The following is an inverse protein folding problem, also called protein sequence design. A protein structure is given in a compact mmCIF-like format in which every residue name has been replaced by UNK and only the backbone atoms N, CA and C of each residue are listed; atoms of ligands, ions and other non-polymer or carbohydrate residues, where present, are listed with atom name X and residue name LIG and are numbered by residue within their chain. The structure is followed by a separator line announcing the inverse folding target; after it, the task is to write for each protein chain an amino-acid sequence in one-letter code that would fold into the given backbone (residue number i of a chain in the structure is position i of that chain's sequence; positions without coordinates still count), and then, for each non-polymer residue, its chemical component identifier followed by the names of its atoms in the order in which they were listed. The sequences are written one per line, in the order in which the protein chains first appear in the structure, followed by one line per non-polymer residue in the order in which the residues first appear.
data_IF_185608748305
#
_entry.id   IF_185608748305
#
_cell.length_a   1.000
_cell.length_b   1.000
_cell.length_c   1.000
_cell.angle_alpha   90.00
_cell.angle_beta   90.00
_cell.angle_gamma   90.00
#
_symmetry.space_group_name_H-M   'P 1'
#
loop_
_entity.id
_entity.type
_entity.pdbx_description
1 polymer ?
#
# COMPACT_ATOMS: atom_id res chain seq x y z
N UNK A 1 -0.29 -8.79 -31.82
CA UNK A 1 0.24 -7.55 -31.37
C UNK A 1 -1.28 -7.52 -30.38
N UNK A 2 -1.28 -7.33 -28.96
CA UNK A 2 -2.08 -7.30 -28.75
C UNK A 2 -2.39 -6.08 -27.29
N UNK A 3 -2.36 -5.01 -27.41
CA UNK A 3 -2.31 -4.09 -26.63
C UNK A 3 -1.70 -4.24 -25.20
N UNK A 4 -0.24 -3.53 -24.92
CA UNK A 4 0.94 -3.01 -24.53
C UNK A 4 0.59 -2.32 -23.14
N UNK A 5 -0.69 -1.88 -23.49
CA UNK A 5 -1.49 -0.69 -22.38
C UNK A 5 -2.03 -1.13 -20.65
N UNK A 6 -2.25 -2.49 -20.68
CA UNK A 6 -2.46 -3.14 -18.79
C UNK A 6 -1.36 -2.79 -18.23
N UNK A 7 -0.87 -1.67 -17.96
CA UNK A 7 -1.01 -0.92 -16.06
C UNK A 7 0.01 -1.72 -15.69
N UNK A 8 1.46 -1.25 -15.64
CA UNK A 8 2.08 -1.31 -14.10
C UNK A 8 1.85 0.25 -13.54
N UNK A 9 0.93 1.17 -12.57
CA UNK A 9 1.11 2.35 -11.95
C UNK A 9 2.67 3.06 -12.54
N UNK A 10 4.08 2.36 -12.29
CA UNK A 10 4.99 2.83 -11.94
C UNK A 10 5.24 3.45 -13.44
N UNK A 11 4.62 2.80 -14.62
CA UNK A 11 5.00 3.25 -16.05
C UNK A 11 3.76 4.39 -16.39
N UNK A 12 2.73 3.84 -15.66
CA UNK A 12 1.49 5.42 -16.27
C UNK A 12 1.99 6.64 -15.58
N UNK A 13 2.51 6.48 -14.28
CA UNK A 13 2.90 7.72 -13.33
C UNK A 13 4.19 8.23 -14.18
N UNK A 14 5.30 7.57 -14.75
CA UNK A 14 6.66 7.94 -15.82
C UNK A 14 5.96 8.45 -16.96
N UNK A 15 5.52 7.74 -17.80
CA UNK A 15 4.56 8.70 -19.03
C UNK A 15 4.07 9.97 -18.93
N UNK A 16 3.32 10.17 -18.17
CA UNK A 16 3.05 11.74 -17.57
C UNK A 16 4.31 12.64 -16.70
N UNK A 17 5.25 12.44 -16.48
CA UNK A 17 6.46 13.06 -16.21
C UNK A 17 7.33 13.72 -17.20
N UNK A 18 7.32 12.84 -18.42
CA UNK A 18 7.88 13.74 -19.57
C UNK A 18 7.73 14.86 -20.00
N UNK A 19 8.49 15.68 -19.99
CA UNK A 19 7.99 16.84 -21.28
C UNK A 19 7.89 16.75 -22.35
N UNK A 20 7.06 16.53 -23.30
CA UNK A 20 7.42 17.04 -24.98
C UNK A 20 6.72 15.66 -25.31
N UNK A 21 5.57 15.61 -25.65
CA UNK A 21 4.63 15.15 -26.55
C UNK A 21 5.18 13.14 -27.49
N UNK A 22 4.31 12.30 -27.41
CA UNK A 22 4.01 11.20 -28.58
C UNK A 22 5.24 10.85 -29.01
N UNK A 23 6.02 10.91 -29.58
CA UNK A 23 7.40 10.77 -30.31
C UNK A 23 8.26 10.53 -29.19
N UNK A 24 8.44 10.89 -28.25
CA UNK A 24 9.58 10.42 -27.43
C UNK A 24 9.25 9.42 -26.51
N UNK A 25 7.53 9.14 -26.12
CA UNK A 25 6.82 8.09 -25.63
C UNK A 25 7.11 6.58 -26.80
N UNK A 26 7.02 6.72 -28.11
CA UNK A 26 7.01 5.89 -28.68
C UNK A 26 8.47 5.32 -29.23
N UNK A 27 9.58 6.32 -29.39
CA UNK A 27 11.02 5.78 -28.88
C UNK A 27 11.38 4.73 -27.36
N UNK A 28 10.99 6.09 -26.89
CA UNK A 28 11.05 4.91 -25.77
C UNK A 28 10.82 3.84 -25.53
N UNK A 29 9.29 3.67 -25.87
CA UNK A 29 8.27 1.89 -25.83
C UNK A 29 9.25 1.05 -26.56
N UNK A 30 9.72 1.57 -27.73
CA UNK A 30 10.38 0.30 -29.02
C UNK A 30 11.65 0.10 -28.03
N UNK A 31 12.65 1.03 -27.77
CA UNK A 31 14.00 1.04 -26.76
C UNK A 31 13.67 -0.40 -25.52
N UNK A 32 12.66 0.09 -24.39
CA UNK A 32 12.23 -0.72 -23.65
C UNK A 32 12.10 -2.16 -23.93
N UNK A 33 11.05 -2.10 -25.12
CA UNK A 33 10.58 -3.25 -25.74
C UNK A 33 11.69 -4.28 -26.70
N UNK A 34 13.20 -3.83 -27.48
CA UNK A 34 14.16 -4.16 -27.95
C UNK A 34 14.90 -4.29 -26.39
N UNK A 35 15.32 -4.02 -25.35
CA UNK A 35 16.06 -4.54 -24.01
C UNK A 35 15.18 -5.82 -23.24
N UNK A 36 13.46 -5.47 -23.38
CA UNK A 36 12.94 -6.99 -22.81
C UNK A 36 12.90 -8.36 -23.99
N UNK A 37 13.23 -8.08 -24.76
CA UNK A 37 13.42 -8.81 -26.42
C UNK A 37 14.72 -9.59 -26.37
N UNK A 38 15.67 -9.24 -26.01
CA UNK A 38 17.40 -9.63 -25.10
C UNK A 38 17.29 -10.45 -24.09
N UNK A 39 16.39 -9.37 -22.93
CA UNK A 39 16.23 -10.22 -21.83
C UNK A 39 15.07 -11.90 -22.13
N UNK A 40 14.14 -11.84 -22.86
CA UNK A 40 13.25 -12.53 -22.55
C UNK A 40 13.01 -13.34 -23.54
N UNK A 41 14.32 -13.52 -24.41
CA UNK A 41 14.22 -14.60 -25.47
C UNK A 41 14.00 -16.01 -25.71
N UNK A 42 13.94 -16.48 -24.12
CA UNK A 42 13.42 -17.74 -23.91
C UNK A 42 12.13 -17.98 -23.69
N UNK A 43 11.75 -17.64 -22.72
CA UNK A 43 10.25 -17.82 -21.95
C UNK A 43 9.65 -16.26 -21.77
N UNK A 44 8.43 -16.90 -22.31
CA UNK A 44 7.24 -15.72 -22.78
C UNK A 44 6.20 -15.46 -20.96
N UNK A 45 7.01 -16.78 -20.05
CA UNK A 45 5.95 -16.34 -19.02
C UNK A 45 6.46 -15.11 -17.98
N UNK A 46 8.14 -15.00 -17.90
CA UNK A 46 8.82 -14.12 -16.85
C UNK A 46 8.77 -12.76 -17.28
N UNK A 47 7.94 -12.31 -18.46
CA UNK A 47 7.84 -10.77 -19.02
C UNK A 47 7.57 -9.60 -17.81
N UNK A 48 7.00 -9.92 -17.12
CA UNK A 48 6.60 -9.00 -15.90
C UNK A 48 7.40 -8.59 -14.82
N UNK A 49 8.58 -9.96 -14.33
CA UNK A 49 9.34 -10.21 -13.63
C UNK A 49 10.50 -9.31 -14.30
N UNK A 50 10.73 -9.98 -15.63
CA UNK A 50 12.32 -9.00 -16.27
C UNK A 50 11.46 -7.56 -16.82
N UNK A 51 10.71 -6.74 -16.68
CA UNK A 51 10.11 -5.75 -17.10
C UNK A 51 10.73 -4.85 -15.82
N UNK A 52 10.62 -4.71 -15.03
CA UNK A 52 11.43 -4.10 -13.86
C UNK A 52 13.18 -3.61 -14.44
N UNK A 53 13.43 -4.95 -14.60
CA UNK A 53 14.83 -4.86 -14.56
C UNK A 53 14.97 -4.30 -15.69
N UNK A 54 14.12 -4.66 -17.38
CA UNK A 54 14.02 -3.80 -18.02
C UNK A 54 14.08 -2.08 -18.28
N UNK A 55 13.32 -1.65 -17.64
CA UNK A 55 13.37 -0.35 -17.45
C UNK A 55 14.08 0.40 -16.75
N UNK A 56 14.70 -0.60 -15.52
CA UNK A 56 15.78 0.07 -14.76
C UNK A 56 17.07 0.22 -15.45
N UNK A 57 17.55 -0.40 -16.37
CA UNK A 57 18.53 -0.71 -17.63
C UNK A 57 18.35 0.34 -18.01
N UNK A 58 16.83 0.52 -18.79
CA UNK A 58 16.50 2.13 -19.83
C UNK A 58 16.91 3.25 -18.88
N UNK A 59 16.83 2.97 -17.96
CA UNK A 59 16.60 4.49 -16.94
C UNK A 59 18.48 5.19 -16.42
N UNK A 60 19.00 3.88 -16.53
CA UNK A 60 20.66 3.98 -15.79
C UNK A 60 21.64 4.02 -16.88
N UNK A 61 21.37 3.45 -18.00
CA UNK A 61 22.46 2.95 -19.21
C UNK A 61 22.44 3.49 -20.52
N UNK A 62 20.79 3.76 -20.79
CA UNK A 62 20.95 4.84 -22.11
C UNK A 62 21.39 6.38 -21.81
N UNK A 63 22.35 7.00 -23.01
CA UNK A 63 22.57 8.11 -23.19
C UNK A 63 21.35 8.63 -24.16
N UNK A 64 20.92 9.73 -24.09
CA UNK A 64 19.95 10.48 -25.43
C UNK A 64 21.33 11.08 -25.87
N UNK A 65 21.00 11.70 -27.57
CA UNK A 65 21.97 12.18 -28.08
C UNK A 65 22.83 13.12 -27.15
N UNK A 66 22.08 13.83 -26.36
CA UNK A 66 22.19 14.83 -25.69
C UNK A 66 23.67 14.15 -24.09
N UNK A 67 23.88 12.85 -24.78
CA UNK A 67 24.90 12.17 -23.17
C UNK A 67 24.39 12.17 -22.02
N UNK A 68 22.99 12.43 -21.49
CA UNK A 68 22.34 11.84 -20.32
C UNK A 68 21.52 11.21 -20.52
N UNK A 69 21.28 10.17 -19.28
CA UNK A 69 20.37 9.05 -19.27
C UNK A 69 18.81 9.57 -19.23
N UNK A 70 17.90 9.15 -19.39
CA UNK A 70 16.37 9.48 -19.02
C UNK A 70 15.79 10.27 -17.72
N UNK A 71 16.83 9.08 -16.56
CA UNK A 71 16.92 9.47 -15.30
C UNK A 71 17.32 10.69 -14.83
N UNK A 72 18.28 11.39 -15.49
CA UNK A 72 19.12 12.54 -15.78
C UNK A 72 18.38 13.96 -16.01
N UNK A 73 17.79 13.66 -17.25
CA UNK A 73 16.94 14.34 -18.02
C UNK A 73 15.73 14.61 -17.27
N UNK A 74 14.84 13.34 -16.58
CA UNK A 74 13.46 13.82 -15.86
C UNK A 74 13.76 14.48 -13.86
N UNK A 75 14.91 14.10 -13.47
CA UNK A 75 15.41 14.61 -12.07
C UNK A 75 16.45 15.53 -12.20
N UNK A 76 16.46 15.71 -13.17
CA UNK A 76 18.52 16.88 -13.41
C UNK A 76 19.56 16.15 -12.44
N UNK A 77 19.65 15.18 -11.80
CA UNK A 77 20.75 14.59 -11.04
C UNK A 77 21.03 12.56 -11.70
N UNK A 78 22.39 12.87 -11.50
CA UNK A 78 22.98 11.03 -11.86
C UNK A 78 21.85 10.24 -10.85
N UNK A 79 21.71 8.96 -11.45
CA UNK A 79 21.05 7.87 -10.93
C UNK A 79 22.03 7.44 -9.74
N UNK A 80 21.66 7.51 -8.40
CA UNK A 80 21.60 7.23 -7.15
C UNK A 80 20.19 5.75 -7.11
N UNK A 81 20.68 4.86 -6.38
CA UNK A 81 19.97 3.59 -6.16
C UNK A 81 18.51 4.40 -6.25
N UNK A 82 17.51 4.56 -6.96
CA UNK A 82 15.79 5.56 -7.13
C UNK A 82 15.40 4.56 -5.99
N UNK A 83 15.14 5.71 -4.73
CA UNK A 83 14.47 5.54 -3.95
C UNK A 83 13.16 4.58 -3.60
N UNK A 84 12.58 4.12 -4.92
CA UNK A 84 11.69 3.38 -5.60
C UNK A 84 12.62 1.75 -5.04
N UNK A 85 13.14 1.43 -5.28
CA UNK A 85 14.36 0.40 -5.14
C UNK A 85 14.84 0.01 -3.59
N UNK A 86 15.17 1.12 -3.31
CA UNK A 86 15.71 1.03 -1.51
C UNK A 86 14.55 0.86 -0.80
N UNK A 87 12.92 1.52 -0.68
CA UNK A 87 11.87 1.40 -0.37
C UNK A 87 11.54 -0.20 -0.46
N UNK A 88 11.82 -0.79 -1.96
CA UNK A 88 11.51 -2.22 -2.35
C UNK A 88 11.92 -3.41 -1.29
N UNK A 89 13.37 -3.04 -0.89
CA UNK A 89 14.36 -3.44 -0.46
C UNK A 89 14.44 -3.55 1.51
N UNK A 90 13.74 -2.53 1.86
CA UNK A 90 13.64 -1.93 3.32
C UNK A 90 12.28 -2.89 3.02
N UNK A 91 11.37 -2.58 2.07
CA UNK A 91 9.79 -3.74 2.92
C UNK A 91 10.34 -4.88 3.05
N UNK A 92 11.17 -5.56 1.61
CA UNK A 92 11.47 -7.07 2.08
C UNK A 92 12.27 -7.34 3.38
N UNK A 93 13.14 -6.55 3.36
CA UNK A 93 13.48 -6.77 5.22
C UNK A 93 12.90 -6.29 6.06
N UNK A 94 11.88 -5.71 6.06
CA UNK A 94 10.66 -5.49 7.50
C UNK A 94 9.81 -6.71 6.96
N UNK A 95 9.46 -7.40 6.26
CA UNK A 95 8.69 -8.51 5.42
C UNK A 95 9.98 -9.88 5.91
N UNK A 96 10.70 -10.00 5.98
CA UNK A 96 11.81 -11.31 6.42
C UNK A 96 11.85 -10.76 8.18
N UNK A 97 12.36 -9.53 8.76
CA UNK A 97 12.25 -9.55 10.25
C UNK A 97 10.67 -10.13 11.26
N UNK A 98 10.00 -10.61 10.05
CA UNK A 98 8.43 -10.53 11.29
C UNK A 98 8.70 -12.09 11.55
N UNK A 99 8.31 -12.21 12.65
CA UNK A 99 7.85 -13.63 13.29
C UNK A 99 6.39 -13.60 12.92
N UNK A 100 5.94 -14.26 12.37
CA UNK A 100 4.69 -14.92 12.78
C UNK A 100 3.87 -15.19 13.46
N UNK A 101 4.33 -15.62 14.50
CA UNK A 101 3.75 -15.85 16.00
C UNK A 101 4.02 -14.31 16.78
N UNK A 102 4.84 -13.79 16.75
CA UNK A 102 4.62 -12.23 17.37
C UNK A 102 3.67 -11.53 16.92
N UNK A 103 3.25 -11.51 15.44
CA UNK A 103 2.49 -10.55 15.12
C UNK A 103 1.15 -11.40 15.38
N UNK A 104 0.90 -12.78 15.44
CA UNK A 104 -0.03 -12.86 15.90
C UNK A 104 -0.84 -12.92 17.39
N UNK A 105 0.39 -12.85 18.46
CA UNK A 105 0.29 -12.65 19.45
C UNK A 105 -0.38 -11.22 19.85
N UNK A 106 0.57 -10.64 18.90
CA UNK A 106 0.10 -8.89 18.95
C UNK A 106 -1.01 -8.18 18.68
N UNK A 107 -1.78 -9.06 17.67
CA UNK A 107 -3.36 -9.13 17.55
C UNK A 107 -4.30 -9.57 18.49
N UNK A 108 -3.66 -10.76 18.77
CA UNK A 108 -5.02 -11.40 19.84
C UNK A 108 -5.11 -10.39 21.13
N UNK A 109 -3.39 -10.11 21.60
CA UNK A 109 -3.48 -8.99 22.56
C UNK A 109 -3.99 -7.55 22.57
N UNK A 110 -4.39 -6.84 21.34
CA UNK A 110 -5.07 -5.99 20.67
C UNK A 110 -6.67 -6.15 21.14
N UNK A 111 -7.07 -7.52 19.92
CA UNK A 111 -8.21 -7.58 20.71
C UNK A 111 -8.76 -8.18 22.14
N UNK A 112 -7.72 -8.58 22.79
CA UNK A 112 -8.21 -8.79 24.28
C UNK A 112 -8.66 -7.33 25.13
N UNK A 113 -7.53 -6.60 24.76
CA UNK A 113 -7.48 -5.37 25.37
C UNK A 113 -8.74 -4.74 25.22
N UNK A 114 -9.22 -5.14 23.73
CA UNK A 114 -11.17 -4.22 23.22
C UNK A 114 -11.96 -4.64 24.00
N UNK A 115 -12.04 -6.30 24.22
CA UNK A 115 -12.74 -6.99 24.51
C UNK A 115 -13.15 -6.87 26.28
N UNK A 116 -12.23 -6.58 26.97
CA UNK A 116 -11.76 -5.69 28.35
C UNK A 116 -12.40 -4.52 28.51
N UNK A 117 -12.10 -3.57 27.42
CA UNK A 117 -12.95 -2.05 27.61
C UNK A 117 -14.37 -2.12 27.51
N UNK A 118 -14.93 -2.95 26.76
CA UNK A 118 -15.83 -3.37 26.35
C UNK A 118 -16.62 -3.77 27.47
N UNK A 119 -16.48 -4.74 27.99
CA UNK A 119 -17.02 -5.55 29.78
C UNK A 119 -16.78 -4.08 30.66
N UNK A 120 -15.93 -3.78 30.57
CA UNK A 120 -15.75 -2.44 31.54
C UNK A 120 -17.05 -1.39 31.34
N UNK A 121 -17.20 -1.19 30.01
CA UNK A 121 -18.57 -0.20 29.82
C UNK A 121 -19.50 -0.34 29.92
N UNK A 122 -19.80 -1.90 29.51
CA UNK A 122 -21.01 -2.45 29.98
C UNK A 122 -21.44 -2.17 31.73
N UNK A 123 -20.54 -2.97 32.60
CA UNK A 123 -20.46 -3.25 33.78
C UNK A 123 -20.98 -1.79 34.30
N UNK A 124 -20.07 -0.42 33.72
CA UNK A 124 -20.47 0.40 34.16
C UNK A 124 -21.70 1.15 33.78
N UNK A 125 -22.06 0.77 32.52
CA UNK A 125 -23.03 1.06 32.39
C UNK A 125 -24.89 0.65 32.94
N UNK A 126 -24.39 -0.63 33.26
CA UNK A 126 -25.14 -1.19 34.43
C UNK A 126 -25.11 -0.65 35.53
N UNK A 127 -24.46 -0.90 36.43
CA UNK A 127 -24.17 0.21 37.78
C UNK A 127 -24.82 1.61 37.63
N UNK A 128 -24.70 2.16 36.52
CA UNK A 128 -25.20 3.75 36.51
C UNK A 128 -26.87 3.28 36.44
N UNK A 129 -27.37 2.84 35.53
CA UNK A 129 -28.66 2.15 35.44
C UNK A 129 -29.33 1.49 37.33
N UNK A 130 -28.77 0.93 37.38
CA UNK A 130 -28.95 0.39 38.61
C UNK A 130 -29.40 1.65 40.18
N UNK A 131 -28.36 2.29 39.82
CA UNK A 131 -28.40 3.39 40.89
C UNK A 131 -29.71 4.75 40.76
N UNK A 132 -29.98 4.89 39.51
CA UNK A 132 -30.98 5.58 38.95
C UNK A 132 -32.31 5.05 39.17
N UNK A 133 -32.28 3.41 39.12
CA UNK A 133 -33.69 2.94 39.37
C UNK A 133 -33.93 2.90 40.51
N UNK A 134 -32.89 2.20 41.49
CA UNK A 134 -33.01 2.47 43.31
C UNK A 134 -33.42 4.00 43.53
N UNK A 135 -33.00 5.24 43.09
CA UNK A 135 -32.81 6.29 43.33
C UNK A 135 -34.56 6.77 43.42
N UNK A 136 -35.01 6.27 41.84
CA UNK A 136 -36.42 6.65 41.28
C UNK A 136 -37.27 6.17 42.41
N UNK A 137 -37.35 4.52 42.66
CA UNK A 137 -38.16 3.65 43.41
C UNK A 137 -38.17 4.10 45.11
N UNK A 138 -36.93 4.36 45.30
CA UNK A 138 -37.47 5.35 46.92
C UNK A 138 -38.30 6.80 46.75
N UNK A 139 -38.63 7.07 45.65
CA UNK A 139 -39.70 8.19 45.51
C UNK A 139 -40.84 7.51 45.14
N UNK A 140 -41.37 6.20 44.78
CA UNK A 140 -42.78 5.89 44.47
C UNK A 140 -43.41 5.73 46.17
N UNK A 141 -44.33 6.35 45.26
CA UNK A 141 -45.35 6.39 46.98
C UNK A 141 -46.66 5.06 46.57
N UNK A 142 -46.51 4.06 47.04
CA UNK A 142 -47.69 3.53 47.08
C UNK A 142 -49.02 3.54 47.11
N UNK A 143 -49.92 4.09 45.76
CA UNK A 143 -51.31 4.10 46.17
C UNK A 143 -52.15 2.94 45.82
N UNK A 144 -52.99 2.81 46.85
CA UNK A 144 -53.75 1.53 46.99
C UNK A 144 -55.29 1.78 46.41
N UNK A 145 -55.69 1.23 44.96
CA UNK A 145 -56.89 2.02 44.44
C UNK A 145 -58.16 0.86 45.29
N UNK A 146 -59.07 1.45 45.49
CA UNK A 146 -60.66 0.57 45.93
C UNK A 146 -61.31 0.60 44.73
N UNK A 147 -62.01 -0.79 44.09
CA UNK A 147 -63.03 -0.46 43.39
C UNK A 147 -64.27 -0.08 44.30
N UNK A 148 -64.76 0.62 43.02
CA UNK A 148 -66.25 1.65 43.74
C UNK A 148 -67.42 0.45 42.51
#
# INVERSE_FOLDING_TARGET
MGDLIFVMPSLLRWLHRIPHKRMVAEVSNWEIKRILEKKVAFSRKDWSQKLDDALWAYKTTMKTSMGLSPFQMVYGKACHLPVEMEHKALWGLKFLNFDPHEIQSKRRNQLLELEEMRLHAYDSSRRYKEKVKFYHDKKLIKIVFTPG
#
